data_IF_359529034318
#
_entry.id   IF_359529034318
#
_cell.length_a   1.000
_cell.length_b   1.000
_cell.length_c   1.000
_cell.angle_alpha   90.00
_cell.angle_beta   90.00
_cell.angle_gamma   90.00
#
_symmetry.space_group_name_H-M   'P 1'
#
loop_
_entity.id
_entity.type
_entity.pdbx_description
1 polymer ?
#
# COMPACT_ATOMS: atom_id res chain seq x y z
N UNK A 1 44.80 35.86 -56.13
CA UNK A 1 44.92 37.43 -56.88
C UNK A 1 43.12 36.80 -57.13
N UNK A 2 42.74 38.22 -55.64
CA UNK A 2 41.29 38.77 -56.31
C UNK A 2 39.80 38.29 -56.44
N UNK A 3 39.42 38.23 -55.40
CA UNK A 3 37.61 38.37 -55.03
C UNK A 3 37.62 39.70 -55.89
N UNK A 4 36.04 39.60 -55.90
CA UNK A 4 34.67 39.53 -55.35
C UNK A 4 33.54 39.56 -56.83
N UNK A 5 32.37 39.49 -55.48
CA UNK A 5 31.06 39.77 -55.14
C UNK A 5 30.07 38.87 -55.56
N UNK A 6 28.26 39.18 -54.86
CA UNK A 6 26.96 38.76 -54.60
C UNK A 6 26.40 38.32 -55.87
N UNK A 7 25.09 37.42 -55.63
CA UNK A 7 24.67 37.31 -56.54
C UNK A 7 23.09 36.33 -55.72
N UNK A 8 22.79 36.94 -54.69
CA UNK A 8 21.21 36.54 -54.52
C UNK A 8 20.74 35.32 -55.34
N UNK A 9 19.78 33.94 -55.08
CA UNK A 9 18.68 33.21 -55.92
C UNK A 9 17.70 32.82 -54.62
N UNK A 10 16.40 32.88 -55.47
CA UNK A 10 15.36 32.77 -54.34
C UNK A 10 14.43 31.17 -54.45
N UNK A 11 14.29 30.86 -53.52
CA UNK A 11 13.64 29.64 -53.59
C UNK A 11 12.23 29.52 -52.50
N UNK A 12 10.90 29.62 -53.20
CA UNK A 12 9.55 29.08 -53.18
C UNK A 12 9.98 28.57 -51.65
N UNK A 13 8.37 28.87 -51.33
CA UNK A 13 7.11 28.40 -50.46
C UNK A 13 6.64 26.94 -50.61
N UNK A 14 6.69 26.16 -49.81
CA UNK A 14 5.82 24.95 -49.45
C UNK A 14 4.98 25.27 -48.60
N UNK A 15 3.54 25.28 -49.20
CA UNK A 15 2.31 25.45 -47.86
C UNK A 15 2.23 24.15 -47.58
N UNK A 16 2.51 24.05 -46.55
CA UNK A 16 2.27 22.99 -45.63
C UNK A 16 0.81 23.10 -44.52
N UNK A 17 -0.46 22.90 -44.83
CA UNK A 17 -1.68 23.05 -43.53
C UNK A 17 -1.27 22.20 -42.19
N UNK A 18 -1.77 23.00 -41.61
CA UNK A 18 -1.55 22.63 -40.08
C UNK A 18 -2.66 21.81 -39.73
N UNK A 19 -2.15 20.43 -39.10
CA UNK A 19 -2.91 18.98 -39.05
C UNK A 19 -3.46 19.68 -37.88
N UNK A 20 -4.70 19.33 -37.33
CA UNK A 20 -5.63 19.66 -36.32
C UNK A 20 -4.36 18.68 -35.24
N UNK A 21 -3.91 18.58 -34.07
CA UNK A 21 -3.24 17.73 -33.12
C UNK A 21 -4.47 17.78 -32.41
N UNK A 22 -4.86 16.69 -32.72
CA UNK A 22 -6.37 15.86 -31.12
C UNK A 22 -5.30 15.91 -30.57
N UNK A 23 -5.40 16.65 -29.52
CA UNK A 23 -4.94 16.19 -27.59
C UNK A 23 -6.27 15.54 -27.47
N UNK A 24 -6.01 14.13 -27.14
CA UNK A 24 -6.48 13.40 -26.03
C UNK A 24 -5.94 13.78 -24.37
N UNK A 25 -6.86 14.25 -24.28
CA UNK A 25 -6.87 14.71 -22.95
C UNK A 25 -7.02 13.27 -21.99
N UNK A 26 -5.63 13.00 -21.54
CA UNK A 26 -5.93 11.58 -20.46
C UNK A 26 -6.66 12.36 -19.30
N UNK A 27 -8.06 11.61 -18.80
CA UNK A 27 -8.17 11.83 -17.66
C UNK A 27 -7.90 11.14 -16.77
N UNK A 28 -6.88 11.87 -15.67
CA UNK A 28 -6.23 10.90 -14.92
C UNK A 28 -7.04 10.10 -13.88
N UNK A 29 -6.94 8.74 -13.84
CA UNK A 29 -7.28 8.55 -12.00
C UNK A 29 -5.86 9.18 -11.07
N UNK A 30 -6.26 10.10 -10.57
CA UNK A 30 -5.35 10.21 -9.61
C UNK A 30 -5.24 9.35 -8.21
N UNK A 31 -4.43 8.89 -8.91
CA UNK A 31 -3.35 7.85 -7.26
C UNK A 31 -2.36 9.00 -7.14
N UNK A 32 -2.97 9.20 -5.43
CA UNK A 32 -2.44 10.52 -4.65
C UNK A 32 -0.94 9.67 -4.36
N UNK A 33 0.16 10.34 -5.69
CA UNK A 33 1.85 10.06 -5.17
C UNK A 33 1.67 11.21 -4.67
N UNK A 34 1.74 11.52 -3.42
CA UNK A 34 2.39 12.63 -2.71
C UNK A 34 4.50 11.94 -2.56
N UNK A 35 4.92 12.72 -3.66
CA UNK A 35 6.22 12.74 -3.45
C UNK A 35 6.28 13.20 -1.92
N UNK A 36 7.41 12.80 -1.21
CA UNK A 36 7.56 12.51 0.08
C UNK A 36 8.33 14.05 -0.13
N UNK A 37 8.18 15.09 0.41
CA UNK A 37 9.60 16.36 0.05
C UNK A 37 10.06 16.39 2.32
N UNK A 38 10.94 14.84 2.01
CA UNK A 38 11.70 14.97 3.27
C UNK A 38 12.92 16.19 3.42
N UNK A 39 12.90 17.22 4.01
CA UNK A 39 13.57 18.15 4.53
C UNK A 39 14.19 17.86 6.05
N UNK A 40 15.70 17.93 6.24
CA UNK A 40 16.31 17.81 6.75
C UNK A 40 15.77 18.63 8.31
N UNK A 41 14.89 17.86 9.74
CA UNK A 41 15.11 18.86 10.86
C UNK A 41 15.82 18.25 11.62
N UNK A 42 16.97 18.98 11.69
CA UNK A 42 18.09 18.78 12.86
C UNK A 42 17.70 19.73 14.49
N UNK A 43 16.80 18.69 14.52
CA UNK A 43 16.43 19.70 16.33
C UNK A 43 16.74 18.23 17.39
N UNK A 44 18.08 18.37 17.89
CA UNK A 44 19.07 17.67 19.02
C UNK A 44 18.03 18.40 20.45
N UNK A 45 17.09 17.28 20.66
CA UNK A 45 16.27 17.63 21.74
C UNK A 45 16.42 16.62 22.61
N UNK A 46 17.35 16.77 23.79
CA UNK A 46 17.50 15.89 25.17
C UNK A 46 16.12 15.31 25.60
N UNK A 47 15.99 13.91 25.19
CA UNK A 47 14.93 13.25 25.61
C UNK A 47 14.70 12.69 26.59
N UNK A 48 13.61 12.84 28.10
CA UNK A 48 13.56 12.60 28.85
C UNK A 48 12.78 11.04 28.64
N UNK A 49 13.16 10.08 29.58
CA UNK A 49 13.01 8.84 29.67
C UNK A 49 11.67 8.53 29.59
N UNK A 50 11.54 7.60 28.33
CA UNK A 50 10.01 7.39 27.68
C UNK A 50 9.05 7.04 28.48
N UNK A 51 7.73 7.69 28.97
CA UNK A 51 6.86 7.15 29.48
C UNK A 51 6.55 6.06 28.78
N UNK A 52 6.59 4.81 29.88
CA UNK A 52 6.36 3.18 29.32
C UNK A 52 4.96 3.47 28.34
N UNK A 53 5.45 2.82 27.13
CA UNK A 53 4.56 2.88 26.22
C UNK A 53 3.01 2.27 26.13
N UNK A 54 2.24 2.92 25.89
CA UNK A 54 0.67 2.60 26.05
C UNK A 54 0.39 1.10 25.17
N UNK A 55 -0.22 0.26 25.77
CA UNK A 55 -0.70 -0.90 25.66
C UNK A 55 -1.24 -1.06 24.54
N UNK A 56 -0.74 -1.59 23.14
CA UNK A 56 -0.95 -2.07 22.13
C UNK A 56 -2.25 -3.29 22.27
N UNK A 57 -3.26 -2.31 21.94
CA UNK A 57 -4.58 -2.93 22.16
C UNK A 57 -5.11 -4.06 21.08
N UNK A 58 -4.69 -3.77 20.12
CA UNK A 58 -4.96 -4.36 18.71
C UNK A 58 -5.43 -6.01 18.59
N UNK A 59 -5.93 -6.79 18.78
CA UNK A 59 -5.99 -8.00 18.65
C UNK A 59 -5.64 -8.51 20.20
N UNK A 60 -5.23 -8.09 21.30
CA UNK A 60 -6.02 -7.66 22.29
C UNK A 60 -7.06 -7.76 23.11
N UNK A 61 -7.85 -6.63 22.59
CA UNK A 61 -9.07 -6.35 22.54
C UNK A 61 -9.81 -6.46 21.21
N UNK A 62 -10.41 -7.45 20.92
CA UNK A 62 -11.02 -7.52 19.91
C UNK A 62 -12.11 -7.25 19.50
N UNK A 63 -12.81 -6.73 19.92
CA UNK A 63 -13.75 -5.77 20.10
C UNK A 63 -13.87 -4.37 20.13
N UNK A 64 -12.33 -3.97 20.64
CA UNK A 64 -12.18 -2.79 20.41
C UNK A 64 -11.66 -2.40 18.92
N UNK A 65 -10.61 -3.69 18.27
CA UNK A 65 -10.16 -3.74 17.45
C UNK A 65 -10.79 -3.43 15.94
N UNK A 66 -12.34 -4.55 16.08
CA UNK A 66 -13.06 -4.56 14.94
C UNK A 66 -14.19 -2.66 14.67
N UNK A 67 -14.21 -2.27 16.46
CA UNK A 67 -14.73 -1.24 16.26
C UNK A 67 -13.73 -0.31 15.48
N UNK A 68 -12.65 -0.02 15.73
CA UNK A 68 -11.26 0.96 14.96
C UNK A 68 -11.30 0.39 13.34
N UNK A 69 -11.27 -0.50 13.40
CA UNK A 69 -11.44 -0.97 11.95
C UNK A 69 -12.54 -0.54 11.16
N UNK A 70 -13.25 -0.83 11.47
CA UNK A 70 -15.11 -0.25 11.05
C UNK A 70 -15.37 0.87 10.99
N UNK A 71 -14.57 1.37 11.60
CA UNK A 71 -14.69 2.91 11.77
C UNK A 71 -13.60 4.30 11.08
N UNK A 72 -12.11 3.38 10.58
CA UNK A 72 -11.26 3.66 9.71
C UNK A 72 -11.90 3.27 9.03
N UNK A 73 -12.38 1.96 8.06
CA UNK A 73 -13.28 1.76 6.84
C UNK A 73 -13.95 2.84 6.19
N UNK A 74 -15.25 3.19 7.44
CA UNK A 74 -16.26 4.01 6.88
C UNK A 74 -15.26 5.40 6.44
N UNK A 75 -14.65 5.92 7.73
CA UNK A 75 -14.37 7.21 7.09
C UNK A 75 -13.42 6.92 5.83
N UNK A 76 -12.53 6.38 5.53
CA UNK A 76 -11.95 5.60 4.10
C UNK A 76 -12.84 5.93 2.82
N UNK A 77 -13.88 4.96 3.06
CA UNK A 77 -15.00 4.91 2.03
C UNK A 77 -15.93 6.43 2.05
N UNK A 78 -16.00 6.64 3.04
CA UNK A 78 -17.36 8.26 3.16
C UNK A 78 -16.07 9.70 2.10
N UNK A 79 -14.64 9.71 2.89
CA UNK A 79 -13.59 10.89 2.51
C UNK A 79 -13.33 10.62 1.10
N UNK A 80 -13.01 9.57 0.27
CA UNK A 80 -12.35 9.05 -0.62
C UNK A 80 -12.96 8.56 -1.74
N UNK A 81 -14.57 8.38 -1.67
CA UNK A 81 -15.61 8.91 -2.16
C UNK A 81 -16.39 9.74 -2.64
N UNK A 82 -16.22 10.64 -3.64
CA UNK A 82 -16.49 11.92 -4.02
C UNK A 82 -17.39 12.29 -5.44
N UNK A 83 -17.76 13.06 -5.56
CA UNK A 83 -18.06 13.72 -6.32
C UNK A 83 -17.16 15.40 -6.44
N UNK A 84 -16.62 15.85 -7.63
CA UNK A 84 -15.76 16.87 -7.50
C UNK A 84 -16.96 18.22 -7.86
N UNK A 85 -18.13 18.23 -8.54
CA UNK A 85 -18.90 19.35 -8.35
C UNK A 85 -19.42 19.48 -7.67
N UNK A 86 -19.68 18.66 -5.99
CA UNK A 86 -20.18 18.71 -5.01
C UNK A 86 -19.27 19.00 -4.01
N UNK A 87 -19.36 20.48 -4.18
CA UNK A 87 -18.03 20.80 -3.03
C UNK A 87 -18.20 21.06 -1.54
N UNK A 88 -19.91 21.43 -1.24
CA UNK A 88 -19.88 21.23 -0.05
C UNK A 88 -20.54 20.18 0.55
N UNK A 89 -20.66 19.23 -0.39
CA UNK A 89 -20.77 17.72 0.31
C UNK A 89 -19.32 16.90 0.80
N UNK A 90 -18.30 17.28 0.11
CA UNK A 90 -17.19 16.73 0.26
C UNK A 90 -16.65 17.80 1.64
N UNK A 91 -16.54 19.32 1.66
CA UNK A 91 -16.24 19.64 2.39
C UNK A 91 -16.92 19.06 3.94
N UNK A 92 -18.17 18.66 3.87
CA UNK A 92 -18.98 18.43 5.13
C UNK A 92 -18.47 16.74 5.58
N UNK A 93 -17.88 15.89 4.67
CA UNK A 93 -17.30 14.85 4.76
C UNK A 93 -16.05 14.82 5.43
N UNK A 94 -15.35 15.81 5.03
CA UNK A 94 -13.72 16.13 5.49
C UNK A 94 -13.90 16.70 6.67
N UNK A 95 -15.10 17.75 7.11
CA UNK A 95 -15.29 18.11 8.40
C UNK A 95 -15.12 16.66 9.75
N UNK A 96 -16.28 15.93 8.84
CA UNK A 96 -16.51 14.76 9.83
C UNK A 96 -15.72 13.77 9.68
N UNK A 97 -14.64 13.53 8.79
CA UNK A 97 -13.76 12.19 9.31
C UNK A 97 -12.40 12.56 8.80
N UNK A 98 -12.08 13.53 8.81
CA UNK A 98 -10.77 14.34 8.36
C UNK A 98 -10.30 15.22 9.70
N UNK A 99 -9.00 15.05 10.34
CA UNK A 99 -8.95 16.02 11.28
C UNK A 99 -7.05 16.11 11.30
N UNK A 100 -6.50 16.87 11.99
CA UNK A 100 -4.74 17.28 11.82
C UNK A 100 -4.30 16.81 10.30
N UNK A 101 -3.24 16.55 9.99
CA UNK A 101 -2.27 16.73 8.97
C UNK A 101 -3.40 16.35 7.52
N UNK A 102 -4.13 14.61 7.96
CA UNK A 102 -4.96 14.56 6.53
C UNK A 102 -5.66 15.76 6.04
N UNK A 103 -6.38 16.13 6.88
CA UNK A 103 -7.16 17.56 6.40
C UNK A 103 -6.55 18.39 5.61
N UNK A 104 -5.21 19.05 5.99
CA UNK A 104 -4.10 19.79 4.75
C UNK A 104 -4.21 18.70 4.01
N UNK A 105 -3.63 17.58 3.91
CA UNK A 105 -3.06 17.05 2.67
C UNK A 105 -3.97 16.48 1.51
N UNK A 106 -5.52 16.12 2.02
CA UNK A 106 -6.92 16.06 1.76
C UNK A 106 -7.26 17.38 0.50
N UNK A 107 -7.17 19.10 1.27
CA UNK A 107 -7.05 19.60 0.74
C UNK A 107 -6.44 20.15 -0.24
N UNK A 108 -5.07 20.36 0.25
CA UNK A 108 -4.15 20.28 -0.95
C UNK A 108 -4.64 19.50 -2.21
N UNK A 109 -4.82 18.04 -1.81
CA UNK A 109 -5.15 17.48 -3.50
C UNK A 109 -5.87 17.71 -3.83
N UNK A 110 -7.17 17.86 -3.42
CA UNK A 110 -9.05 18.15 -3.49
C UNK A 110 -8.72 19.35 -4.81
N UNK A 111 -8.04 20.21 -4.30
CA UNK A 111 -7.67 21.46 -5.16
C UNK A 111 -6.79 21.75 -6.59
N UNK A 112 -6.20 20.44 -6.72
CA UNK A 112 -5.63 19.77 -7.94
C UNK A 112 -6.93 19.44 -8.87
N UNK A 113 -7.38 18.55 -8.35
CA UNK A 113 -8.65 17.28 -9.08
C UNK A 113 -10.02 18.23 -9.42
N UNK A 114 -10.20 19.45 -8.58
CA UNK A 114 -11.24 19.95 -8.69
C UNK A 114 -11.62 20.98 -10.36
N UNK A 115 -10.07 20.97 -10.58
CA UNK A 115 -9.97 21.31 -12.22
C UNK A 115 -10.65 20.74 -13.35
N UNK A 116 -11.33 19.75 -12.93
CA UNK A 116 -12.02 19.16 -13.85
C UNK A 116 -13.23 18.04 -13.32
N UNK A 117 -13.93 17.56 -13.70
CA UNK A 117 -15.18 17.33 -12.95
C UNK A 117 -14.84 15.45 -13.05
N UNK A 118 -15.17 15.01 -11.95
CA UNK A 118 -14.51 13.58 -11.45
C UNK A 118 -15.56 13.04 -10.39
N UNK A 119 -16.24 12.37 -10.81
CA UNK A 119 -16.85 11.36 -9.78
C UNK A 119 -16.03 9.87 -9.22
N UNK A 120 -15.36 9.92 -8.29
CA UNK A 120 -15.00 8.92 -7.31
C UNK A 120 -15.85 8.01 -6.28
N UNK A 121 -15.39 6.40 -6.96
CA UNK A 121 -16.12 6.07 -5.61
C UNK A 121 -14.69 4.67 -5.04
N UNK A 122 -14.74 4.80 -3.75
CA UNK A 122 -13.67 4.02 -3.24
C UNK A 122 -14.60 3.26 -2.24
N UNK A 123 -13.49 1.80 -2.49
CA UNK A 123 -14.06 0.31 -1.60
C UNK A 123 -12.56 -0.01 -0.89
N UNK A 124 -12.70 0.03 0.18
CA UNK A 124 -11.82 -1.06 1.45
C UNK A 124 -11.98 -2.50 0.97
N UNK A 125 -10.84 -3.00 0.27
CA UNK A 125 -10.70 -4.60 0.06
C UNK A 125 -10.33 -5.14 1.29
N UNK A 126 -9.49 -4.38 2.08
CA UNK A 126 -9.14 -5.12 3.52
C UNK A 126 -8.01 -4.61 4.49
N UNK A 127 -8.13 -4.61 5.15
CA UNK A 127 -7.56 -3.68 6.74
C UNK A 127 -6.88 -4.22 7.59
N UNK A 128 -5.97 -3.84 7.84
CA UNK A 128 -4.78 -4.38 9.58
C UNK A 128 -4.73 -3.53 10.03
N UNK A 129 -5.05 -4.01 11.82
CA UNK A 129 -4.51 -2.69 12.33
C UNK A 129 -3.07 -2.93 13.39
N UNK A 130 -2.30 -1.92 12.87
CA UNK A 130 -0.82 -2.31 13.74
C UNK A 130 -1.05 -1.91 14.81
N UNK A 131 -1.59 -0.93 15.29
CA UNK A 131 -1.43 -0.22 16.79
C UNK A 131 -2.71 0.03 17.22
N UNK A 132 -3.32 0.20 18.39
CA UNK A 132 -4.39 0.31 19.16
C UNK A 132 -4.42 1.34 20.39
N UNK A 133 -4.83 1.77 21.01
CA UNK A 133 -4.83 2.85 21.95
C UNK A 133 -6.81 3.09 22.31
N UNK A 134 -7.00 2.97 23.27
CA UNK A 134 -8.30 4.14 23.94
C UNK A 134 -8.82 5.13 22.53
N UNK A 135 -7.60 5.89 22.20
CA UNK A 135 -8.22 7.06 21.40
C UNK A 135 -7.36 7.26 20.37
N UNK A 136 -6.73 5.91 19.89
CA UNK A 136 -5.96 6.16 18.46
C UNK A 136 -5.60 4.77 17.92
N UNK A 137 -5.59 4.69 16.46
CA UNK A 137 -5.36 3.39 15.52
C UNK A 137 -4.59 3.75 14.69
N UNK A 138 -3.60 2.56 14.42
CA UNK A 138 -3.38 2.85 13.09
C UNK A 138 -3.01 1.68 12.20
N UNK A 139 -4.02 1.90 11.29
CA UNK A 139 -4.94 0.72 10.40
C UNK A 139 -3.96 1.02 8.86
N UNK A 140 -3.22 -0.38 8.72
CA UNK A 140 -3.03 -0.55 7.05
C UNK A 140 -4.53 -0.84 6.25
N UNK A 141 -4.54 -0.26 5.17
CA UNK A 141 -5.52 -0.21 4.45
C UNK A 141 -5.26 -0.40 2.64
N UNK A 142 -5.88 -1.27 2.46
CA UNK A 142 -5.87 -1.61 0.83
C UNK A 142 -7.30 -0.84 0.61
N UNK A 143 -7.42 -0.32 -0.68
CA UNK A 143 -8.51 -0.07 -1.17
C UNK A 143 -8.30 -0.02 -2.78
N UNK A 144 -9.50 -0.10 -3.42
CA UNK A 144 -9.91 0.13 -4.92
C UNK A 144 -10.99 1.73 -5.27
N UNK A 145 -9.97 2.09 -6.28
CA UNK A 145 -10.78 2.67 -6.61
C UNK A 145 -11.56 2.73 -7.68
N UNK A 146 -12.59 3.70 -8.10
CA UNK A 146 -13.16 3.63 -9.66
C UNK A 146 -13.40 5.22 -9.73
N UNK A 147 -13.05 5.37 -10.71
CA UNK A 147 -13.14 7.07 -11.11
C UNK A 147 -13.79 7.37 -12.70
N UNK A 148 -15.05 7.74 -12.34
CA UNK A 148 -15.24 8.77 -13.99
C UNK A 148 -15.06 10.45 -14.39
N UNK A 149 -14.54 10.12 -14.97
CA UNK A 149 -14.12 12.09 -15.59
C UNK A 149 -15.35 12.68 -16.35
N UNK A 150 -14.99 13.73 -16.75
CA UNK A 150 -16.69 14.59 -17.52
C UNK A 150 -16.82 14.35 -18.98
N UNK A 151 -15.61 13.39 -19.90
CA UNK A 151 -16.27 12.78 -20.91
C UNK A 151 -16.28 11.19 -20.64
N UNK A 152 -16.85 10.80 -19.08
CA UNK A 152 -16.90 9.15 -19.24
C UNK A 152 -16.02 8.48 -19.35
N UNK A 153 -14.55 8.82 -19.33
CA UNK A 153 -13.56 8.36 -18.80
C UNK A 153 -13.37 7.37 -17.87
N UNK A 154 -13.23 5.47 -17.89
CA UNK A 154 -13.38 5.03 -16.63
C UNK A 154 -11.77 4.83 -16.38
N UNK A 155 -11.66 4.87 -15.02
CA UNK A 155 -10.11 4.65 -14.57
C UNK A 155 -10.24 3.60 -12.89
N UNK A 156 -9.01 2.76 -12.57
CA UNK A 156 -9.14 2.23 -11.91
C UNK A 156 -8.10 1.58 -11.22
N UNK A 157 -7.82 2.10 -9.94
CA UNK A 157 -6.62 2.11 -9.51
C UNK A 157 -6.75 0.95 -8.11
N UNK A 158 -5.59 1.14 -7.44
CA UNK A 158 -5.64 0.32 -5.91
C UNK A 158 -4.40 1.01 -5.35
N UNK A 159 -5.07 1.37 -3.58
CA UNK A 159 -3.92 1.99 -3.17
C UNK A 159 -3.87 1.47 -1.77
N UNK A 160 -2.23 1.51 -1.40
CA UNK A 160 -1.94 1.07 -0.09
C UNK A 160 -1.89 2.22 0.74
N UNK A 161 -2.11 2.43 2.28
CA UNK A 161 -2.12 3.31 2.43
C UNK A 161 -1.98 2.84 4.37
N UNK A 162 -1.05 3.62 4.90
CA UNK A 162 -1.35 3.34 6.38
C UNK A 162 -2.18 4.90 7.14
N UNK A 163 -2.72 4.70 7.89
CA UNK A 163 -3.79 5.68 8.34
C UNK A 163 -3.15 5.56 9.76
N UNK A 164 -3.16 6.98 10.28
CA UNK A 164 -3.45 7.17 11.96
C UNK A 164 -4.87 7.48 12.54
N UNK A 165 -5.59 7.50 12.87
CA UNK A 165 -6.90 7.38 12.97
C UNK A 165 -7.32 7.70 14.41
N UNK A 166 -7.72 9.07 15.17
CA UNK A 166 -7.93 9.58 16.71
C UNK A 166 -9.59 9.40 16.55
N UNK A 167 -9.67 8.67 17.90
CA UNK A 167 -11.54 8.58 18.50
C UNK A 167 -11.73 10.12 19.38
N UNK A 168 -12.76 10.41 18.73
CA UNK A 168 -13.51 11.23 19.75
C UNK A 168 -14.76 11.52 19.81
N UNK A 169 -15.80 11.30 20.78
CA UNK A 169 -16.94 10.46 20.99
C UNK A 169 -17.42 9.70 20.58
N UNK A 170 -16.76 8.65 19.94
CA UNK A 170 -17.03 7.48 19.59
C UNK A 170 -16.70 7.63 17.93
N UNK A 171 -16.67 8.50 17.89
CA UNK A 171 -16.40 8.61 15.87
C UNK A 171 -14.68 8.44 15.62
N UNK A 172 -14.34 7.64 14.67
CA UNK A 172 -12.96 7.79 14.43
C UNK A 172 -12.77 8.83 13.04
N UNK A 173 -11.82 9.29 13.11
CA UNK A 173 -11.67 10.41 12.36
C UNK A 173 -9.74 10.67 11.82
N UNK A 174 -9.23 10.37 10.67
CA UNK A 174 -8.44 10.13 10.09
C UNK A 174 -7.18 11.21 10.49
N UNK A 175 -6.42 11.07 11.06
CA UNK A 175 -5.49 12.52 11.57
C UNK A 175 -4.43 12.51 10.72
N UNK A 176 -3.61 11.21 10.10
CA UNK A 176 -2.86 11.32 9.21
C UNK A 176 -3.12 10.18 7.64
N UNK A 177 -2.60 10.55 6.22
CA UNK A 177 -3.09 9.34 5.64
C UNK A 177 -1.20 9.49 4.57
N UNK A 178 -0.84 8.16 4.73
CA UNK A 178 0.23 7.55 4.48
C UNK A 178 -0.32 6.74 3.25
N UNK A 179 0.49 7.21 1.69
CA UNK A 179 0.08 6.36 0.83
C UNK A 179 1.79 5.63 -0.11
N UNK A 180 1.71 4.73 -0.13
CA UNK A 180 2.37 3.55 -0.75
C UNK A 180 3.31 3.70 0.57
N UNK A 181 3.22 3.01 1.96
CA UNK A 181 3.68 3.66 3.28
C UNK A 181 4.68 2.59 3.50
N UNK A 182 5.53 3.00 4.16
CA UNK A 182 6.86 2.14 4.60
C UNK A 182 7.25 2.13 5.93
N UNK A 183 7.66 0.97 6.29
CA UNK A 183 7.20 0.88 8.10
C UNK A 183 8.32 1.25 9.00
N UNK A 184 8.19 1.95 10.01
CA UNK A 184 8.82 2.35 11.13
C UNK A 184 9.57 1.39 11.79
N UNK A 185 10.39 1.26 12.63
CA UNK A 185 11.11 0.35 13.18
C UNK A 185 9.90 -0.48 14.25
N UNK A 186 9.82 -1.76 14.26
CA UNK A 186 9.40 -2.82 15.24
C UNK A 186 8.83 -2.41 16.39
N UNK A 187 8.03 -2.17 16.99
CA UNK A 187 7.50 -2.20 18.64
C UNK A 187 8.24 -2.97 19.38
N UNK A 188 8.71 -3.16 20.81
CA UNK A 188 9.33 -4.40 21.36
C UNK A 188 8.26 -5.26 21.48
N UNK A 189 8.60 -6.32 21.47
CA UNK A 189 7.35 -7.59 21.76
C UNK A 189 6.55 -7.64 22.88
N UNK A 190 5.80 -7.90 23.32
CA UNK A 190 4.89 -8.26 24.04
C UNK A 190 5.32 -9.63 25.18
N UNK A 191 5.21 -9.61 26.73
CA UNK A 191 5.32 -10.56 27.42
C UNK A 191 4.87 -12.25 26.73
N UNK A 192 6.09 -13.12 26.78
CA UNK A 192 5.36 -14.61 26.40
C UNK A 192 4.51 -15.03 26.79
N UNK A 193 3.47 -15.62 25.76
CA UNK A 193 2.48 -16.56 26.69
C UNK A 193 1.28 -15.36 26.49
N UNK A 194 1.56 -13.53 26.08
CA UNK A 194 -0.42 -13.07 26.28
C UNK A 194 -0.69 -13.26 25.03
N UNK A 195 -2.04 -12.84 24.66
CA UNK A 195 -2.43 -12.23 22.97
C UNK A 195 -1.62 -11.13 22.53
N UNK A 196 -0.62 -10.16 23.06
CA UNK A 196 0.03 -9.42 22.42
C UNK A 196 1.30 -9.96 22.00
N UNK A 197 1.62 -10.93 22.88
CA UNK A 197 2.82 -11.77 22.04
C UNK A 197 2.20 -12.56 20.75
N UNK A 198 1.55 -13.49 20.59
CA UNK A 198 1.19 -14.27 19.91
C UNK A 198 0.69 -13.34 18.77
N UNK A 199 0.21 -12.14 18.74
CA UNK A 199 -0.30 -11.03 17.68
C UNK A 199 1.42 -11.15 17.11
N UNK A 200 2.08 -10.65 18.21
CA UNK A 200 3.46 -10.03 17.24
C UNK A 200 4.37 -11.37 16.55
N UNK A 201 3.78 -12.54 17.12
CA UNK A 201 4.99 -13.87 16.89
C UNK A 201 4.46 -13.91 15.39
N UNK A 202 3.05 -14.39 15.16
CA UNK A 202 2.79 -14.28 14.04
C UNK A 202 2.94 -13.26 13.10
N UNK A 203 2.91 -11.56 13.34
CA UNK A 203 3.77 -11.10 12.47
C UNK A 203 5.01 -11.01 11.89
N UNK A 204 5.94 -10.86 13.24
CA UNK A 204 7.35 -11.88 13.00
C UNK A 204 7.52 -12.80 11.87
N UNK A 205 6.65 -13.28 11.89
CA UNK A 205 6.38 -14.75 11.27
C UNK A 205 6.30 -14.61 10.05
N UNK A 206 5.33 -13.75 9.70
CA UNK A 206 4.44 -13.42 8.01
C UNK A 206 5.38 -12.53 7.63
N UNK A 207 5.99 -11.48 7.93
CA UNK A 207 7.34 -10.49 7.41
C UNK A 207 8.48 -11.53 7.04
N UNK A 208 8.64 -12.79 7.97
CA UNK A 208 10.23 -13.59 7.49
C UNK A 208 9.59 -14.29 5.98
N UNK A 209 8.36 -14.99 6.05
CA UNK A 209 7.99 -15.92 5.62
C UNK A 209 7.53 -14.65 3.62
N UNK A 210 6.99 -13.65 4.32
CA UNK A 210 6.81 -12.46 3.21
C UNK A 210 7.78 -12.63 2.36
N UNK A 211 9.26 -12.20 3.22
CA UNK A 211 10.66 -11.82 2.52
C UNK A 211 11.05 -13.34 1.59
N UNK A 212 10.89 -14.63 2.21
CA UNK A 212 10.91 -15.64 1.56
C UNK A 212 9.86 -15.56 0.28
N UNK A 213 8.75 -16.07 0.22
CA UNK A 213 7.86 -16.19 -0.62
C UNK A 213 7.71 -15.02 -2.01
N UNK A 214 7.96 -13.53 -1.52
CA UNK A 214 8.37 -12.50 -2.67
C UNK A 214 9.48 -12.31 -3.24
N UNK A 215 10.82 -13.27 -2.67
CA UNK A 215 12.17 -13.20 -3.55
C UNK A 215 12.25 -14.22 -4.62
N UNK A 216 12.42 -14.14 -5.72
CA UNK A 216 12.74 -14.00 -7.13
C UNK A 216 14.66 -14.45 -7.32
N UNK A 217 15.08 -15.22 -7.60
CA UNK A 217 16.33 -14.97 -8.18
C UNK A 217 16.68 -16.52 -9.43
N UNK A 218 16.65 -15.99 -10.19
CA UNK A 218 16.91 -16.83 -11.46
C UNK A 218 18.01 -17.67 -11.35
N UNK A 219 19.37 -17.05 -10.95
CA UNK A 219 20.50 -17.95 -10.89
C UNK A 219 20.48 -18.98 -9.74
N UNK A 220 19.61 -19.03 -8.59
CA UNK A 220 19.26 -19.64 -7.58
C UNK A 220 17.84 -20.27 -7.38
N UNK A 221 17.19 -20.42 -8.81
CA UNK A 221 15.98 -20.63 -8.65
C UNK A 221 15.74 -21.79 -7.53
N UNK A 222 16.07 -23.24 -7.90
CA UNK A 222 16.11 -24.37 -7.09
C UNK A 222 15.83 -24.35 -5.18
N UNK A 223 16.84 -23.31 -5.13
CA UNK A 223 17.16 -23.03 -4.01
C UNK A 223 15.82 -21.89 -3.48
N UNK A 224 16.04 -21.16 -3.66
CA UNK A 224 14.70 -19.64 -3.57
C UNK A 224 13.51 -20.89 -3.60
N UNK A 225 13.10 -21.93 -4.41
CA UNK A 225 12.01 -22.76 -4.41
C UNK A 225 12.12 -23.54 -3.15
N UNK A 226 13.47 -24.03 -2.67
CA UNK A 226 13.30 -24.92 -1.57
C UNK A 226 12.74 -23.94 -0.31
N UNK A 227 13.23 -23.13 -0.21
CA UNK A 227 12.84 -21.67 0.83
C UNK A 227 11.41 -21.44 0.72
N UNK A 228 10.83 -21.79 -0.13
CA UNK A 228 9.55 -21.08 -0.62
C UNK A 228 8.72 -22.78 0.45
N UNK A 229 9.04 -23.99 0.19
CA UNK A 229 8.58 -25.14 0.70
C UNK A 229 8.71 -24.67 2.37
N UNK A 230 10.13 -24.41 2.88
CA UNK A 230 9.96 -24.31 4.44
C UNK A 230 9.33 -23.43 4.84
N UNK A 231 9.05 -22.69 4.71
CA UNK A 231 7.95 -21.28 5.53
C UNK A 231 6.50 -21.89 5.01
N UNK A 232 6.11 -22.88 4.13
CA UNK A 232 4.47 -23.13 3.49
C UNK A 232 3.89 -24.28 4.34
N UNK A 233 2.63 -24.25 4.57
CA UNK A 233 2.05 -25.39 4.84
C UNK A 233 0.93 -25.46 4.25
N UNK A 234 0.10 -26.95 4.64
CA UNK A 234 -0.94 -26.87 3.21
C UNK A 234 -2.08 -25.96 3.68
N UNK A 235 -2.63 -25.85 2.08
CA UNK A 235 -2.42 -26.21 1.01
C UNK A 235 -1.55 -25.68 0.25
N UNK A 236 -1.20 -24.84 0.67
CA UNK A 236 0.05 -24.13 -0.19
C UNK A 236 1.07 -24.67 -0.40
N UNK A 237 1.46 -25.35 0.36
CA UNK A 237 3.33 -26.46 -0.05
C UNK A 237 3.19 -27.28 -1.06
N UNK A 238 1.61 -27.87 -0.97
CA UNK A 238 1.37 -29.15 -1.61
C UNK A 238 1.16 -28.72 -3.27
N UNK A 239 0.72 -27.05 -3.15
CA UNK A 239 0.53 -26.40 -4.88
C UNK A 239 1.89 -26.16 -4.95
N UNK A 240 3.08 -25.72 -4.22
CA UNK A 240 4.46 -25.45 -4.70
C UNK A 240 5.24 -26.28 -5.25
N UNK A 241 4.62 -27.89 -4.55
CA UNK A 241 5.30 -29.08 -4.88
C UNK A 241 5.09 -29.09 -6.05
N UNK A 242 3.46 -29.76 -6.15
CA UNK A 242 2.87 -29.82 -7.63
C UNK A 242 3.62 -28.95 -8.96
N UNK A 243 3.42 -27.35 -8.77
CA UNK A 243 4.18 -26.30 -9.63
C UNK A 243 5.61 -26.51 -9.57
N UNK A 244 6.36 -27.05 -8.90
CA UNK A 244 7.63 -26.68 -8.82
C UNK A 244 8.44 -26.20 -9.90
N UNK A 245 8.42 -27.60 -10.64
CA UNK A 245 9.31 -27.83 -12.38
C UNK A 245 8.80 -26.56 -13.11
N UNK A 246 7.46 -25.86 -13.54
CA UNK A 246 7.02 -25.15 -14.34
C UNK A 246 7.30 -23.39 -13.85
N UNK A 247 7.29 -23.81 -12.32
CA UNK A 247 7.98 -22.12 -11.44
C UNK A 247 9.42 -22.11 -11.79
N UNK A 248 10.37 -23.23 -11.45
CA UNK A 248 11.68 -22.93 -11.57
C UNK A 248 12.38 -22.58 -12.96
N UNK A 249 11.46 -23.04 -14.48
CA UNK A 249 11.57 -23.00 -15.48
C UNK A 249 11.33 -21.66 -15.79
N UNK A 250 10.12 -21.30 -15.16
CA UNK A 250 10.14 -19.59 -15.17
C UNK A 250 10.36 -18.61 -15.04
N UNK A 251 10.83 -18.54 -13.95
CA UNK A 251 12.18 -18.49 -12.93
C UNK A 251 13.48 -18.18 -13.77
N UNK A 252 13.82 -19.01 -14.13
CA UNK A 252 15.24 -19.27 -15.15
C UNK A 252 14.93 -18.36 -15.78
N UNK A 253 13.97 -18.96 -17.00
CA UNK A 253 13.60 -17.93 -18.31
C UNK A 253 13.70 -16.73 -18.29
N UNK A 254 12.69 -16.63 -17.03
CA UNK A 254 12.83 -14.62 -16.93
C UNK A 254 13.83 -14.14 -16.73
N UNK A 255 15.23 -14.63 -16.14
CA UNK A 255 16.22 -14.03 -16.00
C UNK A 255 16.24 -13.06 -14.56
N UNK A 256 14.84 -13.02 -14.03
CA UNK A 256 14.52 -11.79 -12.83
C UNK A 256 15.00 -12.12 -11.71
N UNK A 257 15.55 -10.56 -10.86
CA UNK A 257 15.69 -11.35 -9.76
C UNK A 257 14.52 -9.75 -9.38
N UNK A 258 14.06 -10.51 -7.94
CA UNK A 258 13.21 -9.69 -7.28
C UNK A 258 13.72 -9.70 -5.48
N UNK A 259 13.29 -8.97 -5.05
CA UNK A 259 13.16 -9.24 -3.22
C UNK A 259 12.37 -7.89 -2.28
N UNK A 260 11.81 -8.66 -1.31
CA UNK A 260 10.53 -7.89 -0.50
C UNK A 260 11.64 -6.60 0.28
N UNK A 261 11.22 -5.46 0.13
CA UNK A 261 12.01 -4.31 0.76
C UNK A 261 11.52 -4.58 2.40
N UNK A 262 13.45 -4.59 3.39
CA UNK A 262 12.51 -4.51 4.94
C UNK A 262 11.62 -3.35 5.23
N UNK A 263 11.35 -2.39 4.66
CA UNK A 263 10.35 -1.33 5.08
C UNK A 263 8.87 -1.47 4.59
N UNK A 264 8.77 -2.56 4.13
CA UNK A 264 7.62 -3.31 3.37
C UNK A 264 6.41 -3.37 5.12
N UNK A 265 4.97 -2.77 5.07
CA UNK A 265 4.25 -2.64 6.19
C UNK A 265 3.60 -3.96 5.84
N UNK A 266 3.31 -4.64 7.62
CA UNK A 266 2.65 -5.72 7.52
C UNK A 266 1.60 -5.54 8.89
N UNK A 267 0.21 -6.09 9.14
CA UNK A 267 -0.91 -6.03 9.80
C UNK A 267 -1.70 -7.03 10.01
N UNK A 268 -1.99 -7.44 11.59
CA UNK A 268 -3.07 -8.23 10.81
C UNK A 268 -4.31 -8.18 10.60
N UNK A 269 -4.94 -8.38 10.31
CA UNK A 269 -6.51 -8.56 9.87
C UNK A 269 -7.58 -9.47 10.81
N UNK A 270 -7.17 -10.40 11.11
CA UNK A 270 -7.68 -11.12 12.15
C UNK A 270 -6.70 -12.26 12.58
N UNK A 271 -7.11 -12.85 13.56
CA UNK A 271 -6.62 -13.78 14.66
C UNK A 271 -7.56 -14.65 16.04
N UNK A 272 -7.15 -15.80 15.13
CA UNK A 272 -8.36 -16.88 16.06
C UNK A 272 -8.22 -17.33 17.50
N UNK A 273 -9.67 -17.05 17.71
CA UNK A 273 -9.27 -17.15 19.52
C UNK A 273 -8.32 -18.16 20.39
N UNK A 274 -7.93 -19.45 19.52
CA UNK A 274 -7.29 -20.15 19.81
C UNK A 274 -6.13 -19.86 19.54
N UNK A 275 -5.40 -18.72 19.17
CA UNK A 275 -4.16 -18.64 18.59
C UNK A 275 -3.27 -19.19 17.48
N UNK A 276 -4.32 -20.05 17.07
CA UNK A 276 -2.90 -20.60 15.58
C UNK A 276 -3.44 -20.35 14.22
N UNK A 277 -4.48 -19.17 14.10
CA UNK A 277 -4.87 -19.28 12.77
C UNK A 277 -5.01 -17.71 12.48
N UNK A 278 -4.53 -16.84 11.77
CA UNK A 278 -4.28 -15.14 11.29
C UNK A 278 -4.04 -14.92 10.28
N UNK A 279 -4.85 -14.13 9.74
CA UNK A 279 -4.36 -13.42 8.51
C UNK A 279 -3.84 -12.15 8.69
N UNK A 280 -2.80 -11.96 7.85
CA UNK A 280 -1.97 -10.85 7.89
C UNK A 280 -1.87 -10.09 6.39
N UNK A 281 -2.20 -8.85 6.02
CA UNK A 281 -2.04 -7.81 5.20
C UNK A 281 -0.72 -7.09 5.19
N UNK A 282 -0.25 -7.06 4.04
CA UNK A 282 0.68 -6.88 3.37
C UNK A 282 0.89 -6.04 2.64
N UNK A 283 1.41 -4.72 2.70
CA UNK A 283 1.82 -3.56 1.84
C UNK A 283 3.09 -3.77 1.86
N UNK A 284 3.56 -4.94 0.63
CA UNK A 284 4.64 -5.24 0.05
C UNK A 284 5.67 -4.30 -0.43
N UNK A 285 6.64 -3.83 -0.81
CA UNK A 285 7.68 -2.97 -1.40
C UNK A 285 8.59 -3.98 -2.03
N UNK A 286 8.21 -3.88 -3.53
CA UNK A 286 9.09 -5.53 -4.30
C UNK A 286 10.26 -4.49 -5.19
N UNK A 287 11.26 -4.40 -4.51
CA UNK A 287 12.52 -4.31 -5.68
C UNK A 287 12.33 -5.45 -6.79
N UNK A 288 12.68 -4.97 -8.08
CA UNK A 288 12.92 -5.89 -9.52
C UNK A 288 13.92 -5.90 -10.18
N UNK A 289 14.46 -6.45 -10.37
CA UNK A 289 15.68 -6.31 -11.42
C UNK A 289 15.18 -7.34 -12.95
N UNK A 290 15.54 -6.25 -13.81
CA UNK A 290 15.48 -6.88 -15.06
C UNK A 290 16.21 -6.26 -16.29
N UNK A 291 15.88 -7.00 -17.75
CA UNK A 291 16.29 -6.39 -18.37
C UNK A 291 16.56 -4.98 -18.67
N UNK A 292 15.39 -4.39 -18.33
CA UNK A 292 15.05 -3.01 -18.84
C UNK A 292 15.17 -2.10 -17.53
N UNK A 293 15.86 -2.92 -16.16
CA UNK A 293 16.48 -1.63 -15.40
C UNK A 293 15.65 -2.29 -14.14
N UNK A 294 15.89 -1.31 -12.87
CA UNK A 294 15.42 -1.98 -11.54
C UNK A 294 14.38 -0.78 -11.24
N UNK A 295 13.18 -1.82 -10.77
CA UNK A 295 12.18 -1.05 -10.33
C UNK A 295 11.31 -1.38 -9.19
N UNK A 296 10.88 -0.18 -8.22
CA UNK A 296 10.42 -0.80 -7.29
C UNK A 296 8.27 -0.67 -7.53
N UNK A 297 8.44 -1.71 -6.85
CA UNK A 297 6.47 -1.96 -6.78
C UNK A 297 5.97 -2.10 -5.96
N UNK A 298 5.08 -1.77 -5.48
CA UNK A 298 3.95 -2.02 -4.39
C UNK A 298 3.23 -3.07 -4.72
N UNK A 299 2.97 -4.15 -3.81
CA UNK A 299 2.38 -5.14 -4.14
C UNK A 299 1.24 -5.64 -3.17
N UNK A 300 -0.16 -5.51 -3.02
CA UNK A 300 -0.81 -5.68 -1.73
C UNK A 300 -1.18 -7.11 -2.15
N UNK A 301 -0.86 -7.65 -0.40
CA UNK A 301 -0.95 -9.47 -0.53
C UNK A 301 -1.61 -9.56 0.67
N UNK A 302 -2.01 -10.43 0.79
CA UNK A 302 -3.12 -11.63 1.71
C UNK A 302 -1.92 -12.70 2.53
N UNK A 303 -1.79 -12.88 3.67
CA UNK A 303 -1.02 -14.28 4.22
C UNK A 303 -2.13 -14.91 4.94
N UNK A 304 -2.23 -16.19 4.43
CA UNK A 304 -3.26 -16.85 5.56
C UNK A 304 -1.86 -17.88 6.59
N UNK A 305 -1.97 -17.18 7.55
CA UNK A 305 -0.91 -18.39 8.68
C UNK A 305 -1.71 -18.99 9.57
N UNK A 306 -0.93 -20.40 9.74
CA UNK A 306 -1.47 -21.33 10.32
C UNK A 306 -0.55 -21.77 11.42
N UNK A 307 -0.22 -22.51 12.74
CA UNK A 307 0.55 -22.82 13.38
C UNK A 307 0.57 -23.86 13.49
N UNK A 308 2.25 -24.35 13.38
CA UNK A 308 1.94 -25.81 13.06
C UNK A 308 3.38 -26.05 14.29
N UNK A 309 3.11 -26.73 15.56
CA UNK A 309 3.95 -27.07 16.49
C UNK A 309 4.19 -25.70 17.25
N UNK A 310 5.56 -25.40 17.17
CA UNK A 310 5.81 -24.20 18.08
C UNK A 310 5.91 -22.96 16.80
N UNK A 311 6.22 -23.50 15.10
CA UNK A 311 5.79 -22.34 14.15
C UNK A 311 4.76 -22.05 13.28
N UNK A 312 5.04 -20.56 12.80
CA UNK A 312 3.94 -20.13 11.80
C UNK A 312 4.35 -20.49 10.95
N UNK A 313 3.47 -21.13 9.91
CA UNK A 313 3.64 -20.97 8.48
C UNK A 313 2.81 -20.62 8.01
N UNK A 314 3.04 -20.61 6.28
CA UNK A 314 1.72 -19.82 5.31
C UNK A 314 1.12 -20.84 4.78
N UNK A 315 -0.67 -20.91 5.14
CA UNK A 315 -1.31 -22.00 4.35
C UNK A 315 -1.90 -21.65 3.10
N UNK A 316 -1.75 -20.13 2.62
CA UNK A 316 -2.38 -19.21 1.48
C UNK A 316 -1.61 -18.00 1.24
N UNK A 317 -1.27 -17.45 0.14
CA UNK A 317 -1.06 -16.10 -0.07
C UNK A 317 -1.50 -15.73 -1.50
N UNK A 318 -2.02 -14.28 -1.42
CA UNK A 318 -3.14 -14.45 -2.20
C UNK A 318 -3.14 -12.28 -2.60
N UNK A 319 -3.35 -12.00 -3.79
CA UNK A 319 -2.89 -10.59 -4.05
C UNK A 319 -4.37 -10.15 -3.86
N UNK A 320 -4.79 -8.74 -2.93
CA UNK A 320 -5.63 -7.95 -2.73
C UNK A 320 -5.86 -6.67 -3.84
N UNK A 321 -6.99 -7.31 -5.00
CA UNK A 321 -7.57 -6.26 -5.67
C UNK A 321 -9.08 -6.46 -6.12
N UNK A 322 -9.25 -5.20 -6.20
CA UNK A 322 -10.79 -5.27 -6.55
C UNK A 322 -11.15 -6.64 -7.89
N UNK A 323 -12.10 -6.65 -6.97
CA UNK A 323 -12.82 -8.28 -8.15
C UNK A 323 -11.96 -9.29 -8.00
N UNK A 324 -11.81 -9.82 -7.23
CA UNK A 324 -11.18 -11.25 -6.64
C UNK A 324 -12.13 -12.22 -6.29
#
# INVERSE_FOLDING_TARGET
MTQPTDGTSPRQHPNTRPAKAVATLAVGAAVLALAGCGGPVSGSANTPANPPAPVNLAYVDTKATTDAAAGVKKAVETVFSYDSTQAAAVAQNEQQYLTGTARTDFDKTFQQVKTTPVQTQTQVLDSGVLDLTPTSAKVLTIAGQQSTGQNGQKNSATAIMLLTATSAGGHWQLSQIEVSPKAAAEPASGLVGTPAATRDAVLAAARKAAVVLLTVDAKNADAVFDSYESVAADPLLSQFRDTRAHTVDGMKQSGAKASLDPQSVAALTSLSADGTKAEVLLGGIVNTQQQGGEQQRQIPAKLTMVKQGPAWKVSGITTVAPGS
#
